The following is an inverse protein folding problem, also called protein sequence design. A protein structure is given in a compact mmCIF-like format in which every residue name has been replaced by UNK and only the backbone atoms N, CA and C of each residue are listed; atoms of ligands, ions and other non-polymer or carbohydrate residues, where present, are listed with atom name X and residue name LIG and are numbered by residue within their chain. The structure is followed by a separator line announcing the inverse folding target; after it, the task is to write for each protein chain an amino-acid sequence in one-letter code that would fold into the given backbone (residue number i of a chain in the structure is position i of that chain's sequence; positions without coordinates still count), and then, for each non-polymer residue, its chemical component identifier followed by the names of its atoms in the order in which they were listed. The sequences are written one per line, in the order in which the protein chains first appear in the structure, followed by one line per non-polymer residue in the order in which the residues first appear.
data_IF_523849672741
#
_entry.id   IF_523849672741
#
_cell.length_a   1.000
_cell.length_b   1.000
_cell.length_c   1.000
_cell.angle_alpha   90.00
_cell.angle_beta   90.00
_cell.angle_gamma   90.00
#
_symmetry.space_group_name_H-M   'P 1'
#
loop_
_entity.id
_entity.type
_entity.pdbx_description
1 polymer ?
#
# COMPACT_ATOMS: atom_id res chain seq x y z
N UNK A 1 -16.10 -1.94 30.84
CA UNK A 1 -14.73 -2.17 30.96
C UNK A 1 -13.66 -1.07 30.87
N UNK A 2 -12.86 -0.49 31.71
CA UNK A 2 -11.68 0.34 30.96
C UNK A 2 -10.84 0.00 29.97
N UNK A 3 -10.02 0.80 29.29
CA UNK A 3 -9.13 0.54 28.48
C UNK A 3 -7.64 -0.34 28.94
N UNK A 4 -8.00 0.05 30.40
CA UNK A 4 -6.51 -0.31 31.24
C UNK A 4 -6.41 -1.66 31.37
N UNK A 5 -7.76 -2.67 31.97
CA UNK A 5 -7.32 -4.11 32.35
C UNK A 5 -7.08 -5.24 30.88
N UNK A 6 -7.11 -4.72 29.70
CA UNK A 6 -7.37 -5.68 28.63
C UNK A 6 -5.50 -5.79 28.16
N UNK A 7 -4.59 -5.05 28.69
CA UNK A 7 -3.08 -5.04 28.48
C UNK A 7 -2.00 -5.65 29.39
N UNK A 8 -2.51 -5.83 30.39
CA UNK A 8 -1.96 -6.94 31.96
C UNK A 8 -2.02 -8.29 31.91
N UNK A 9 -3.56 -8.74 31.33
CA UNK A 9 -3.72 -10.31 31.44
C UNK A 9 -2.97 -10.70 30.50
N UNK A 10 -1.58 -10.57 29.56
CA UNK A 10 -1.16 -11.02 28.34
C UNK A 10 0.55 -11.15 28.81
N UNK A 11 1.10 -10.36 29.49
CA UNK A 11 2.58 -10.10 29.61
C UNK A 11 2.83 -10.59 31.08
N UNK A 12 2.75 -11.06 31.55
CA UNK A 12 3.99 -11.37 33.19
C UNK A 12 4.72 -12.33 32.99
N UNK A 13 6.06 -12.33 32.99
CA UNK A 13 7.51 -12.78 33.54
C UNK A 13 8.60 -12.35 31.87
N UNK A 14 9.22 -12.16 32.42
CA UNK A 14 10.57 -11.44 32.15
C UNK A 14 11.81 -12.22 32.33
N UNK A 15 12.35 -12.68 30.94
CA UNK A 15 13.69 -13.88 31.21
C UNK A 15 14.69 -12.95 31.00
N UNK A 16 15.98 -13.12 31.30
CA UNK A 16 17.06 -12.61 31.51
C UNK A 16 17.73 -12.03 30.09
N UNK A 17 18.39 -10.74 29.91
CA UNK A 17 18.66 -10.07 28.74
C UNK A 17 20.30 -10.83 28.65
N UNK A 18 20.83 -11.43 27.50
CA UNK A 18 22.54 -11.23 27.45
C UNK A 18 23.13 -9.83 27.10
N UNK A 19 24.13 -9.79 27.41
CA UNK A 19 25.01 -8.29 27.36
C UNK A 19 24.74 -7.96 25.38
N UNK A 20 24.12 -6.57 25.91
CA UNK A 20 23.81 -5.97 24.82
C UNK A 20 25.20 -4.50 23.92
N UNK A 21 26.40 -4.59 24.56
CA UNK A 21 27.20 -3.43 24.92
C UNK A 21 28.12 -3.38 23.79
N UNK A 22 28.13 -4.84 22.81
CA UNK A 22 28.78 -4.41 21.43
C UNK A 22 28.29 -4.10 20.56
N UNK A 23 26.99 -4.11 20.39
CA UNK A 23 25.92 -3.62 19.69
C UNK A 23 25.83 -2.44 19.50
N UNK A 24 26.09 -1.80 20.69
CA UNK A 24 25.78 -0.19 21.15
C UNK A 24 26.76 0.32 20.28
N UNK A 25 27.75 0.36 20.50
CA UNK A 25 29.18 0.60 20.32
C UNK A 25 29.21 1.55 18.59
N UNK A 26 28.82 0.27 17.58
CA UNK A 26 28.59 0.71 16.44
C UNK A 26 27.39 1.54 15.74
N UNK A 27 26.32 1.89 16.74
CA UNK A 27 25.35 2.60 16.44
C UNK A 27 25.78 3.95 17.18
N UNK A 28 26.09 4.22 17.99
CA UNK A 28 26.70 5.55 18.49
C UNK A 28 27.74 6.31 17.86
N UNK A 29 28.49 5.70 16.79
CA UNK A 29 29.31 6.08 16.03
C UNK A 29 28.67 6.77 14.69
N UNK A 30 27.02 6.49 15.00
CA UNK A 30 26.41 7.43 13.81
C UNK A 30 25.63 8.47 14.58
N UNK A 31 25.98 9.43 15.28
CA UNK A 31 25.47 10.92 16.00
C UNK A 31 26.51 11.89 15.53
N UNK A 32 27.19 11.79 14.28
CA UNK A 32 27.68 13.24 13.20
C UNK A 32 26.89 14.56 13.33
N UNK A 33 27.39 15.35 13.77
CA UNK A 33 26.83 16.62 13.02
C UNK A 33 26.25 16.51 11.59
N UNK A 34 25.04 15.79 10.90
CA UNK A 34 24.63 15.93 9.87
C UNK A 34 23.73 17.05 9.30
N UNK A 35 23.79 18.10 10.04
CA UNK A 35 22.65 18.66 9.41
C UNK A 35 23.73 19.68 8.68
N UNK A 36 25.30 20.37 9.11
CA UNK A 36 25.79 21.05 8.73
C UNK A 36 27.16 20.28 7.46
N UNK A 37 26.98 18.78 7.19
CA UNK A 37 27.78 18.62 5.83
C UNK A 37 26.96 19.08 4.85
N UNK A 38 28.14 19.18 3.75
CA UNK A 38 28.17 19.69 1.89
C UNK A 38 27.33 18.16 1.79
N UNK A 39 26.37 18.48 0.95
CA UNK A 39 25.44 17.03 0.27
C UNK A 39 26.18 17.37 -1.42
N UNK A 40 27.00 16.14 -1.47
CA UNK A 40 27.64 15.84 -2.47
C UNK A 40 26.68 15.16 -3.56
N UNK A 41 26.57 15.49 -4.74
CA UNK A 41 26.14 14.52 -6.11
C UNK A 41 26.12 13.03 -5.63
N UNK A 42 27.44 12.66 -5.39
CA UNK A 42 26.87 10.95 -4.72
C UNK A 42 25.87 10.66 -3.36
N UNK A 43 25.88 11.60 -2.92
CA UNK A 43 24.99 11.52 -1.70
C UNK A 43 23.43 11.86 -2.19
N UNK A 44 23.27 12.47 -3.88
CA UNK A 44 21.96 13.07 -3.89
C UNK A 44 21.57 11.72 -4.62
N UNK A 45 22.81 11.26 -5.80
CA UNK A 45 22.48 9.79 -6.10
C UNK A 45 21.95 8.90 -5.10
N UNK A 46 23.09 8.66 -4.38
CA UNK A 46 22.58 7.44 -3.30
C UNK A 46 21.11 7.47 -3.17
N UNK A 47 20.38 8.67 -2.57
CA UNK A 47 19.12 9.05 -2.36
C UNK A 47 18.14 9.27 -3.06
N UNK A 48 18.21 9.29 -4.52
CA UNK A 48 17.57 9.01 -6.02
C UNK A 48 18.05 7.57 -5.77
N UNK A 49 18.54 7.08 -5.67
CA UNK A 49 18.17 4.97 -5.44
C UNK A 49 17.40 4.24 -4.78
N UNK A 50 17.14 4.93 -3.59
CA UNK A 50 16.46 4.88 -2.36
C UNK A 50 15.21 4.99 -2.65
N UNK A 51 14.95 6.45 -3.29
CA UNK A 51 13.94 6.88 -3.69
C UNK A 51 12.92 6.36 -4.73
N UNK A 52 13.65 5.59 -5.61
CA UNK A 52 13.49 4.71 -6.85
C UNK A 52 12.93 3.52 -6.68
N UNK A 53 13.20 3.23 -5.23
CA UNK A 53 12.33 1.44 -4.63
C UNK A 53 10.82 1.54 -4.55
N UNK A 54 10.55 3.03 -4.17
CA UNK A 54 9.18 3.60 -3.32
C UNK A 54 8.16 3.06 -4.22
N UNK A 55 7.07 1.97 -3.71
CA UNK A 55 6.14 1.85 -4.41
C UNK A 55 5.23 2.90 -5.02
N UNK A 56 4.70 2.84 -6.37
CA UNK A 56 4.30 4.09 -7.23
C UNK A 56 3.06 3.27 -7.31
N UNK A 57 1.52 4.54 -7.62
CA UNK A 57 0.54 3.94 -7.98
C UNK A 57 0.42 5.19 -8.79
N UNK A 58 0.26 5.41 -10.00
CA UNK A 58 -0.27 6.09 -11.46
C UNK A 58 -1.91 6.38 -11.55
N UNK A 59 -2.30 7.62 -11.63
CA UNK A 59 -3.74 7.77 -11.46
C UNK A 59 -4.70 7.17 -10.68
N UNK A 60 -4.43 7.09 -8.99
CA UNK A 60 -4.74 6.03 -8.57
C UNK A 60 -5.04 6.61 -6.72
N UNK A 61 -5.49 8.13 -7.17
CA UNK A 61 -5.53 9.22 -6.53
C UNK A 61 -7.28 9.81 -6.27
N UNK A 62 -7.81 9.63 -6.21
CA UNK A 62 -9.53 9.90 -6.91
C UNK A 62 -9.38 10.01 -8.77
N UNK A 63 -9.46 8.50 -9.34
CA UNK A 63 -9.44 8.67 -10.57
C UNK A 63 -9.03 7.35 -10.63
N UNK A 64 -9.22 6.89 -12.73
CA UNK A 64 -8.83 5.93 -12.79
C UNK A 64 -7.62 6.02 -14.05
N UNK A 65 -7.08 5.40 -14.44
CA UNK A 65 -5.91 5.47 -15.67
C UNK A 65 -6.29 5.30 -16.68
N UNK A 66 -7.47 4.71 -16.82
CA UNK A 66 -7.89 4.53 -18.42
C UNK A 66 -8.76 5.98 -18.85
N UNK A 67 -8.98 6.29 -17.54
CA UNK A 67 -10.21 8.13 -18.37
C UNK A 67 -9.12 8.72 -18.35
N UNK A 68 -7.75 9.10 -17.82
CA UNK A 68 -7.11 10.11 -17.99
C UNK A 68 -5.48 9.36 -18.77
N UNK A 69 -6.11 8.39 -19.93
CA UNK A 69 -5.12 7.62 -20.17
C UNK A 69 -3.81 8.37 -21.19
N UNK A 70 -3.69 9.53 -21.74
CA UNK A 70 -2.78 10.61 -22.25
C UNK A 70 -2.02 10.31 -20.73
N UNK A 71 -2.81 11.15 -19.91
CA UNK A 71 -1.57 11.45 -19.01
C UNK A 71 -1.12 10.41 -17.86
N UNK A 72 -1.69 9.33 -17.88
CA UNK A 72 -1.15 7.45 -17.49
C UNK A 72 0.14 7.42 -17.76
N UNK A 73 -0.07 7.37 -19.36
CA UNK A 73 1.07 7.32 -19.82
C UNK A 73 2.54 8.26 -19.83
N UNK A 74 1.86 9.70 -20.09
CA UNK A 74 3.23 10.70 -19.81
C UNK A 74 3.77 10.49 -18.20
N UNK A 75 3.02 9.96 -17.30
CA UNK A 75 4.01 9.26 -15.63
C UNK A 75 4.04 8.40 -15.94
N UNK A 76 4.32 7.91 -16.70
CA UNK A 76 4.87 6.06 -16.70
C UNK A 76 6.33 6.55 -17.78
N UNK A 77 6.22 7.25 -18.28
CA UNK A 77 7.39 8.13 -18.85
C UNK A 77 7.83 9.05 -18.20
N UNK A 78 7.71 9.18 -17.21
CA UNK A 78 8.27 10.23 -16.06
C UNK A 78 9.26 9.16 -15.03
N UNK A 79 8.37 8.21 -14.86
CA UNK A 79 9.14 7.10 -13.68
C UNK A 79 10.27 6.33 -14.66
N UNK A 80 9.94 5.90 -16.38
CA UNK A 80 10.89 5.54 -17.16
C UNK A 80 12.06 6.27 -17.00
N UNK A 81 12.23 7.84 -17.11
CA UNK A 81 13.05 8.79 -17.58
C UNK A 81 13.72 8.97 -15.84
N UNK A 82 13.03 9.18 -14.83
CA UNK A 82 13.71 8.65 -13.51
C UNK A 82 14.33 7.42 -12.58
N UNK A 83 14.23 6.63 -13.94
CA UNK A 83 15.06 4.90 -13.55
C UNK A 83 14.20 4.42 -12.50
N UNK A 84 12.94 4.72 -12.49
CA UNK A 84 12.25 4.07 -10.86
C UNK A 84 11.72 2.50 -11.22
N UNK A 85 12.30 2.13 -10.05
CA UNK A 85 12.95 0.45 -10.18
C UNK A 85 11.83 -0.24 -9.19
N UNK A 86 11.13 0.74 -8.39
CA UNK A 86 9.94 -0.13 -7.26
C UNK A 86 8.55 -0.20 -8.01
N UNK A 87 7.98 -0.86 -7.60
CA UNK A 87 6.58 -1.45 -7.98
C UNK A 87 5.79 -0.68 -8.61
N UNK A 88 4.85 -0.65 -10.02
CA UNK A 88 4.71 0.41 -10.55
C UNK A 88 3.17 0.15 -10.66
N UNK A 89 2.25 0.17 -10.34
CA UNK A 89 0.81 0.32 -10.08
C UNK A 89 -0.23 0.78 -10.81
N UNK A 90 -1.25 0.34 -11.71
CA UNK A 90 -2.18 0.75 -12.17
C UNK A 90 -3.66 -0.20 -11.60
N UNK A 91 -4.71 0.80 -11.11
CA UNK A 91 -5.47 0.56 -10.01
C UNK A 91 -6.61 0.72 -11.09
N UNK A 92 -7.35 -0.30 -11.85
CA UNK A 92 -8.46 -0.01 -12.75
C UNK A 92 -9.24 -0.43 -13.28
N UNK A 93 -11.03 -0.32 -13.50
CA UNK A 93 -11.99 -0.01 -13.70
C UNK A 93 -12.38 -0.17 -14.92
N UNK A 94 -11.79 1.00 -16.11
CA UNK A 94 -11.97 0.92 -17.19
C UNK A 94 -11.93 -0.02 -18.59
N UNK A 95 -12.25 -0.14 -19.51
CA UNK A 95 -12.03 -0.91 -20.65
C UNK A 95 -10.46 -0.58 -21.19
N UNK A 96 -9.66 -2.12 -21.27
CA UNK A 96 -8.68 -1.59 -22.57
C UNK A 96 -8.94 -1.98 -23.83
N UNK A 97 -8.30 -1.52 -24.43
CA UNK A 97 -8.03 -1.58 -26.05
C UNK A 97 -6.72 -2.40 -26.32
N UNK A 98 -6.57 -3.48 -27.40
CA UNK A 98 -5.33 -3.71 -27.53
C UNK A 98 -3.70 -2.86 -27.98
N UNK A 99 -4.61 -1.75 -28.38
CA UNK A 99 -3.77 -0.43 -28.54
C UNK A 99 -3.20 -0.06 -27.01
N UNK A 100 -3.70 -0.27 -25.93
CA UNK A 100 -3.25 0.70 -24.76
C UNK A 100 -2.70 -0.73 -23.83
N UNK A 101 -3.53 -1.93 -24.08
CA UNK A 101 -2.03 -3.02 -23.86
C UNK A 101 -0.48 -3.18 -24.44
N UNK A 102 -0.51 -2.88 -25.99
CA UNK A 102 0.65 -2.45 -26.55
C UNK A 102 1.25 -1.92 -25.78
N UNK A 103 0.58 -0.16 -25.25
CA UNK A 103 1.24 0.84 -24.74
C UNK A 103 2.04 0.53 -23.44
N UNK A 104 1.13 -0.20 -22.39
CA UNK A 104 1.45 -0.74 -21.19
C UNK A 104 2.81 -2.01 -21.57
N UNK A 105 2.70 -2.69 -22.31
CA UNK A 105 3.70 -3.49 -22.93
C UNK A 105 5.14 -2.97 -23.26
N UNK A 106 5.04 -2.41 -24.03
CA UNK A 106 6.47 -1.35 -24.40
C UNK A 106 6.88 -0.73 -23.00
N UNK A 107 6.13 0.05 -22.22
CA UNK A 107 6.29 0.94 -20.56
C UNK A 107 6.96 -0.63 -20.35
N UNK A 108 6.60 -1.77 -19.76
CA UNK A 108 7.39 -3.01 -19.03
C UNK A 108 8.33 -3.37 -19.34
N UNK A 109 8.72 -3.43 -21.13
CA UNK A 109 9.84 -4.03 -21.80
C UNK A 109 11.36 -2.90 -21.82
N UNK A 110 10.32 -1.57 -21.65
CA UNK A 110 11.22 -0.20 -21.11
C UNK A 110 11.67 -0.59 -19.66
N UNK A 111 11.28 -1.27 -18.93
CA UNK A 111 12.18 -1.39 -17.72
C UNK A 111 11.62 -1.22 -16.68
N UNK A 112 10.33 -0.84 -16.70
CA UNK A 112 9.25 -0.01 -15.60
C UNK A 112 8.57 -2.09 -14.70
N UNK A 113 9.02 -1.56 -13.66
CA UNK A 113 8.41 -3.60 -12.96
C UNK A 113 6.76 -3.01 -12.77
N UNK A 114 5.93 -2.58 -13.91
CA UNK A 114 4.45 -2.76 -13.66
C UNK A 114 3.84 -3.40 -13.79
N UNK A 115 2.91 -3.56 -12.96
CA UNK A 115 1.48 -4.06 -12.27
C UNK A 115 0.56 -4.03 -12.76
N UNK A 116 -0.53 -4.23 -13.26
CA UNK A 116 -1.96 -3.80 -13.45
C UNK A 116 -3.22 -4.54 -12.36
N UNK A 117 -4.17 -3.88 -11.56
CA UNK A 117 -4.60 -4.49 -10.66
C UNK A 117 -6.45 -4.25 -11.49
N UNK A 118 -6.95 -4.95 -11.94
CA UNK A 118 -8.24 -4.70 -12.45
C UNK A 118 -9.06 -5.31 -11.51
N UNK A 119 -10.08 -3.94 -11.30
CA UNK A 119 -11.26 -3.94 -9.96
C UNK A 119 -12.43 -4.95 -10.36
N UNK A 120 -12.38 -6.34 -9.72
CA UNK A 120 -13.53 -6.96 -9.98
C UNK A 120 -14.46 -7.03 -8.83
N UNK A 121 -15.67 -6.64 -9.05
CA UNK A 121 -16.92 -6.28 -7.86
C UNK A 121 -18.32 -7.08 -8.07
N UNK A 122 -18.87 -7.02 -9.36
CA UNK A 122 -20.04 -8.01 -9.53
C UNK A 122 -20.82 -6.77 -9.13
N UNK A 123 -20.54 -5.65 -9.05
CA UNK A 123 -22.00 -4.29 -8.33
C UNK A 123 -22.35 -3.43 -9.59
N UNK A 124 -22.89 -4.17 -11.03
CA UNK A 124 -22.81 -2.75 -11.52
C UNK A 124 -24.24 -1.74 -11.19
N UNK A 125 -24.98 -2.02 -10.08
CA UNK A 125 -25.90 -1.19 -9.82
C UNK A 125 -25.43 0.09 -8.76
N UNK A 126 -24.20 -0.14 -7.99
CA UNK A 126 -23.62 0.44 -7.83
C UNK A 126 -21.93 1.22 -8.23
N UNK A 127 -22.43 0.85 -9.23
CA UNK A 127 -21.00 1.53 -10.35
C UNK A 127 -21.43 1.97 -11.47
N UNK A 128 -20.74 3.12 -11.90
CA UNK A 128 -21.28 3.62 -13.37
C UNK A 128 -20.95 2.75 -14.52
N UNK A 129 -20.19 1.76 -14.19
CA UNK A 129 -19.79 1.14 -15.07
C UNK A 129 -20.26 -0.35 -15.38
N UNK A 130 -20.04 -1.31 -16.32
CA UNK A 130 -19.81 -2.41 -15.97
C UNK A 130 -19.30 -3.61 -15.42
N UNK A 131 -19.24 -5.12 -15.99
CA UNK A 131 -17.99 -5.77 -15.15
C UNK A 131 -17.77 -6.83 -16.51
N UNK A 132 -18.17 -6.69 -17.32
CA UNK A 132 -17.55 -8.01 -18.52
C UNK A 132 -16.37 -7.45 -18.78
N UNK A 133 -15.90 -5.99 -19.31
CA UNK A 133 -15.06 -6.40 -19.89
C UNK A 133 -13.47 -6.08 -19.25
N UNK A 134 -14.21 -6.39 -17.79
CA UNK A 134 -12.91 -6.59 -16.53
C UNK A 134 -12.15 -7.98 -16.74
N UNK A 135 -13.07 -8.88 -17.49
CA UNK A 135 -11.98 -10.19 -17.56
C UNK A 135 -11.93 -10.33 -18.85
N UNK A 136 -11.85 -9.53 -19.86
CA UNK A 136 -11.43 -9.31 -21.01
C UNK A 136 -10.03 -8.41 -20.74
N UNK A 137 -9.98 -7.66 -20.08
CA UNK A 137 -8.58 -6.21 -19.86
C UNK A 137 -7.68 -7.74 -19.10
N UNK A 138 -8.11 -8.47 -18.36
CA UNK A 138 -6.48 -9.73 -17.56
C UNK A 138 -6.95 -10.62 -18.57
N UNK A 139 -7.21 -10.75 -19.18
CA UNK A 139 -7.35 -11.57 -20.65
C UNK A 139 -6.06 -11.22 -21.76
N UNK A 140 -6.23 -10.01 -21.88
CA UNK A 140 -5.35 -8.95 -23.06
C UNK A 140 -4.30 -8.80 -22.35
N UNK A 141 -3.96 -8.42 -20.76
CA UNK A 141 -2.84 -8.22 -20.18
C UNK A 141 -1.96 -9.48 -20.14
N UNK A 142 -2.85 -10.88 -19.56
CA UNK A 142 -1.86 -11.68 -19.44
C UNK A 142 -1.26 -12.56 -20.85
N UNK A 143 -1.83 -11.87 -21.74
CA UNK A 143 -1.75 -12.92 -23.32
C UNK A 143 -0.63 -11.67 -23.77
N UNK A 144 -0.63 -10.84 -23.70
CA UNK A 144 0.88 -9.37 -23.63
C UNK A 144 1.63 -9.84 -22.39
N UNK A 145 1.84 -11.08 -21.93
CA UNK A 145 2.90 -10.77 -20.60
C UNK A 145 2.82 -9.59 -19.74
N UNK A 146 2.33 -8.84 -19.23
CA UNK A 146 1.67 -7.64 -18.35
C UNK A 146 1.11 -8.53 -17.39
N UNK A 147 1.70 -8.37 -16.07
CA UNK A 147 1.07 -8.86 -14.80
C UNK A 147 -0.37 -8.48 -14.45
N UNK A 148 -1.23 -9.58 -14.42
CA UNK A 148 -2.77 -8.58 -13.70
C UNK A 148 -2.72 -9.73 -12.88
N UNK A 149 -3.58 -8.51 -11.84
CA UNK A 149 -3.99 -9.31 -10.56
C UNK A 149 -5.88 -8.37 -10.45
N UNK A 150 -6.32 -10.06 -10.91
CA UNK A 150 -7.88 -9.66 -10.08
C UNK A 150 -7.94 -8.85 -8.56
N UNK A 151 -8.54 -7.92 -8.69
CA UNK A 151 -8.43 -7.12 -7.60
C UNK A 151 -9.92 -6.82 -7.37
N UNK A 152 -10.54 -8.49 -6.67
CA UNK A 152 -12.17 -8.52 -6.16
C UNK A 152 -12.18 -7.81 -4.63
N UNK A 153 -12.49 -6.56 -5.47
CA UNK A 153 -13.02 -5.36 -3.74
C UNK A 153 -14.10 -4.15 -4.18
N UNK A 154 -15.38 -3.86 -3.80
CA UNK A 154 -15.36 -4.72 -2.04
C UNK A 154 -16.34 -5.70 -2.13
N UNK A 155 -15.77 -6.62 -1.18
CA UNK A 155 -17.24 -7.75 -1.16
C UNK A 155 -17.87 -6.86 -0.09
N UNK A 156 -19.32 -7.19 -0.23
CA UNK A 156 -20.39 -6.57 0.20
C UNK A 156 -21.73 -7.36 0.29
N UNK A 157 -21.95 -7.94 1.46
CA UNK A 157 -23.14 -8.70 1.90
C UNK A 157 -24.48 -7.89 1.74
N UNK A 158 -25.71 -8.27 0.93
CA UNK A 158 -25.65 -9.44 0.00
C UNK A 158 -25.37 -9.37 -1.23
N UNK A 159 -25.47 -8.36 -1.16
CA UNK A 159 -25.11 -7.47 -2.91
C UNK A 159 -23.92 -8.79 -4.32
N UNK A 160 -22.98 -9.17 -3.86
CA UNK A 160 -21.84 -9.63 -4.22
C UNK A 160 -21.45 -10.85 -4.27
N UNK A 161 -22.03 -11.40 -2.55
CA UNK A 161 -21.62 -12.53 -1.44
C UNK A 161 -22.23 -13.95 -1.92
N UNK A 162 -23.12 -14.10 -2.97
CA UNK A 162 -23.50 -15.31 -2.93
C UNK A 162 -22.79 -16.24 -3.57
N UNK A 163 -23.24 -17.42 -3.53
CA UNK A 163 -22.09 -19.07 -4.15
C UNK A 163 -22.31 -18.56 -5.75
N UNK A 164 -23.33 -17.90 -6.38
CA UNK A 164 -23.53 -18.37 -7.60
C UNK A 164 -22.23 -17.19 -8.24
N UNK A 165 -22.24 -15.89 -7.47
CA UNK A 165 -21.44 -14.58 -8.07
C UNK A 165 -19.89 -14.90 -7.41
N UNK A 166 -19.65 -15.51 -6.65
CA UNK A 166 -18.72 -15.68 -6.53
C UNK A 166 -18.08 -17.27 -7.00
N UNK A 167 -18.79 -18.02 -7.60
CA UNK A 167 -18.34 -18.78 -8.51
C UNK A 167 -17.97 -18.76 -10.00
N UNK A 168 -19.09 -17.74 -10.66
CA UNK A 168 -18.86 -17.15 -11.46
C UNK A 168 -17.81 -16.36 -11.72
N UNK A 169 -17.78 -15.40 -10.82
CA UNK A 169 -16.49 -14.73 -10.72
C UNK A 169 -14.78 -15.23 -11.05
N UNK A 170 -15.01 -16.58 -10.32
CA UNK A 170 -13.42 -17.29 -10.48
C UNK A 170 -13.50 -18.04 -11.31
N UNK A 171 -14.68 -18.82 -12.38
CA UNK A 171 -14.71 -19.74 -12.73
C UNK A 171 -14.62 -18.52 -14.48
N UNK A 172 -14.74 -17.26 -14.61
CA UNK A 172 -14.32 -15.92 -15.73
C UNK A 172 -12.93 -15.77 -14.90
N UNK A 173 -12.65 -15.44 -14.01
CA UNK A 173 -10.53 -15.07 -14.09
C UNK A 173 -10.38 -16.50 -14.83
N UNK A 174 -10.79 -17.61 -14.31
CA UNK A 174 -9.70 -18.85 -14.84
C UNK A 174 -9.95 -18.93 -16.38
N UNK A 175 -11.02 -19.18 -17.11
CA UNK A 175 -11.15 -18.22 -18.45
C UNK A 175 -9.94 -17.18 -18.80
N UNK A 176 -10.37 -16.01 -18.41
CA UNK A 176 -9.39 -15.18 -18.69
C UNK A 176 -7.44 -15.17 -18.52
N UNK A 177 -7.15 -16.37 -17.84
CA UNK A 177 -5.83 -16.75 -17.42
C UNK A 177 -5.60 -16.07 -16.19
N UNK A 178 -6.17 -15.69 -15.35
CA UNK A 178 -5.34 -14.93 -14.58
C UNK A 178 -5.11 -15.63 -13.60
N UNK A 179 -3.33 -15.50 -12.54
CA UNK A 179 -3.31 -15.84 -11.91
C UNK A 179 -2.82 -15.86 -10.38
N UNK A 180 -3.22 -14.74 -10.17
CA UNK A 180 -2.97 -13.80 -9.03
C UNK A 180 -4.83 -13.08 -8.50
N UNK A 181 -4.88 -13.14 -7.07
CA UNK A 181 -6.32 -12.32 -6.77
C UNK A 181 -6.02 -12.06 -5.76
N UNK A 182 -6.50 -10.82 -5.71
CA UNK A 182 -6.43 -9.89 -4.45
C UNK A 182 -8.27 -9.92 -3.77
N UNK A 183 -8.19 -10.18 -2.75
CA UNK A 183 -9.80 -9.87 -1.90
C UNK A 183 -9.70 -9.38 -0.95
N UNK A 184 -10.99 -8.40 -0.68
CA UNK A 184 -10.82 -7.20 0.61
C UNK A 184 -12.75 -7.06 0.80
N UNK A 185 -12.75 -6.92 1.82
CA UNK A 185 -14.55 -6.45 2.41
C UNK A 185 -15.12 -5.13 2.23
N UNK A 186 -15.85 -4.82 2.84
CA UNK A 186 -15.77 -3.15 2.59
C UNK A 186 -15.64 -2.37 3.92
N UNK A 187 -15.23 -1.27 2.88
CA UNK A 187 -15.02 -0.18 4.57
C UNK A 187 -16.12 0.95 4.22
N UNK A 188 -16.42 1.71 5.26
CA UNK A 188 -17.40 2.76 5.04
C UNK A 188 -17.74 3.59 6.36
N UNK A 189 -18.08 4.44 6.01
CA UNK A 189 -18.88 5.44 7.56
C UNK A 189 -20.61 5.74 7.31
N UNK A 190 -20.90 6.17 8.35
CA UNK A 190 -22.78 6.21 8.07
C UNK A 190 -23.04 7.08 7.13
N UNK A 191 -22.47 7.94 6.80
CA UNK A 191 -22.63 9.48 5.90
C UNK A 191 -22.71 8.54 4.22
N UNK A 192 -21.73 8.01 3.85
CA UNK A 192 -21.73 6.72 2.83
C UNK A 192 -22.23 5.74 2.75
N UNK A 193 -22.57 4.94 3.67
CA UNK A 193 -23.52 4.06 4.16
C UNK A 193 -25.14 4.24 3.74
N UNK A 194 -25.38 5.22 4.46
CA UNK A 194 -26.49 6.12 4.19
C UNK A 194 -27.08 6.43 2.61
N UNK A 195 -26.06 7.10 1.95
CA UNK A 195 -26.52 7.14 0.44
C UNK A 195 -26.38 5.74 -0.15
N UNK A 196 -25.87 4.94 0.24
CA UNK A 196 -26.44 3.80 -0.33
C UNK A 196 -27.48 3.20 -0.50
N UNK A 197 -28.14 3.33 1.18
CA UNK A 197 -29.33 3.19 1.25
C UNK A 197 -29.29 1.45 1.69
N UNK A 198 -28.19 1.22 2.53
CA UNK A 198 -28.04 -0.79 2.12
C UNK A 198 -29.21 -1.20 2.50
N UNK A 199 -28.72 -2.96 2.70
CA UNK A 199 -29.37 -3.59 3.30
C UNK A 199 -28.95 -3.78 5.07
N UNK A 200 -29.19 -4.26 5.35
CA UNK A 200 -29.45 -4.78 6.99
C UNK A 200 -28.10 -5.89 7.22
N UNK A 201 -27.66 -6.33 5.84
CA UNK A 201 -26.34 -7.79 6.33
C UNK A 201 -25.12 -6.83 5.71
N UNK A 202 -25.07 -5.46 5.15
CA UNK A 202 -24.09 -4.65 4.60
C UNK A 202 -23.55 -4.79 6.27
N UNK A 203 -21.73 -5.44 6.37
CA UNK A 203 -21.02 -4.78 7.63
C UNK A 203 -19.85 -4.03 6.91
N UNK A 204 -19.90 -2.61 7.82
CA UNK A 204 -18.81 -1.83 7.51
C UNK A 204 -18.26 -1.25 8.94
N UNK A 205 -16.76 -0.43 8.59
CA UNK A 205 -16.17 -0.30 9.72
C UNK A 205 -15.23 0.78 9.03
N UNK A 206 -15.16 1.95 9.52
CA UNK A 206 -14.36 3.15 8.95
C UNK A 206 -13.10 2.89 8.83
N UNK A 207 -12.34 1.87 9.89
CA UNK A 207 -11.13 1.99 9.93
C UNK A 207 -10.27 0.57 9.53
N UNK A 208 -11.14 -0.34 9.32
CA UNK A 208 -10.98 -1.40 8.65
C UNK A 208 -11.68 -2.30 8.12
N UNK A 209 -11.56 -3.11 6.89
CA UNK A 209 -12.37 -3.45 5.78
C UNK A 209 -13.12 -4.45 6.42
N UNK A 210 -14.43 -5.02 6.95
CA UNK A 210 -15.09 -5.86 7.25
C UNK A 210 -15.27 -7.35 6.10
N UNK A 211 -15.15 -8.43 6.21
CA UNK A 211 -15.27 -9.60 5.40
C UNK A 211 -15.92 -10.68 6.38
N UNK A 212 -17.07 -11.26 5.91
CA UNK A 212 -17.26 -11.97 7.20
C UNK A 212 -16.89 -13.15 6.58
N UNK A 213 -16.48 -14.02 7.78
CA UNK A 213 -15.57 -15.22 7.61
C UNK A 213 -16.09 -16.33 6.54
N UNK A 214 -17.82 -16.48 6.17
CA UNK A 214 -18.22 -17.49 5.46
C UNK A 214 -18.07 -16.77 4.16
N UNK A 215 -18.08 -15.57 4.02
CA UNK A 215 -17.62 -15.30 2.18
C UNK A 215 -16.20 -14.94 1.92
N UNK A 216 -15.11 -15.10 3.00
CA UNK A 216 -13.95 -15.93 2.54
C UNK A 216 -13.91 -16.75 2.04
N UNK A 217 -14.16 -17.91 3.35
CA UNK A 217 -14.29 -19.41 3.21
C UNK A 217 -14.67 -19.77 1.55
N UNK A 218 -16.09 -19.25 1.26
CA UNK A 218 -16.56 -18.83 -0.16
C UNK A 218 -15.41 -18.62 -1.22
N UNK A 219 -14.70 -17.49 -0.94
CA UNK A 219 -13.85 -16.78 -1.77
C UNK A 219 -12.45 -17.83 -2.14
N UNK A 220 -11.85 -18.06 -1.00
CA UNK A 220 -10.67 -19.31 -0.85
C UNK A 220 -11.53 -20.56 -1.75
N UNK A 221 -12.37 -21.17 -1.40
CA UNK A 221 -12.33 -22.88 -2.04
C UNK A 221 -12.52 -22.00 -3.49
N UNK A 222 -13.57 -21.37 -4.02
CA UNK A 222 -13.15 -21.03 -5.36
C UNK A 222 -12.18 -20.77 -6.07
N UNK A 223 -11.26 -19.72 -5.28
CA UNK A 223 -9.79 -19.40 -5.76
C UNK A 223 -9.02 -20.85 -5.82
N UNK A 224 -9.06 -22.01 -4.85
CA UNK A 224 -8.41 -22.99 -4.98
C UNK A 224 -8.76 -24.36 -6.38
N UNK A 225 -10.40 -24.34 -6.29
CA UNK A 225 -10.71 -24.93 -7.41
C UNK A 225 -10.48 -24.65 -8.48
N UNK A 226 -10.06 -22.76 -8.92
CA UNK A 226 -10.07 -22.55 -10.28
C UNK A 226 -8.11 -22.38 -9.99
N UNK A 227 -7.45 -22.72 -9.06
CA UNK A 227 -5.60 -23.10 -9.23
C UNK A 227 -5.63 -21.13 -9.51
N UNK A 228 -6.26 -20.04 -8.74
CA UNK A 228 -5.78 -18.68 -8.62
C UNK A 228 -5.15 -18.76 -7.05
N UNK A 229 -4.15 -18.31 -7.45
CA UNK A 229 -3.22 -17.94 -5.87
C UNK A 229 -4.15 -16.71 -4.91
N UNK A 230 -4.47 -16.77 -4.03
CA UNK A 230 -5.65 -15.36 -2.97
C UNK A 230 -4.48 -14.79 -2.20
N UNK A 231 -4.43 -13.48 -2.41
CA UNK A 231 -3.94 -12.90 -1.56
C UNK A 231 -5.50 -11.92 -0.42
N UNK A 232 -4.51 -11.71 0.48
CA UNK A 232 -5.76 -10.55 1.31
C UNK A 232 -5.04 -8.98 1.49
N UNK A 233 -3.65 -9.39 0.75
CA UNK A 233 -3.05 -7.86 1.16
C UNK A 233 -2.41 -7.60 -0.46
N UNK A 234 -3.20 -6.28 -0.74
CA UNK A 234 -2.51 -5.73 -2.17
C UNK A 234 -0.74 -5.56 -1.99
N UNK A 235 0.09 -5.50 -0.79
CA UNK A 235 1.26 -5.65 -1.24
C UNK A 235 1.90 -7.11 -1.33
N UNK A 236 1.45 -7.59 -1.16
CA UNK A 236 1.56 -9.36 -0.84
C UNK A 236 1.68 -10.06 -2.94
N UNK A 237 0.25 -9.68 -2.77
CA UNK A 237 0.21 -10.04 -4.31
C UNK A 237 0.94 -9.26 -5.41
N UNK A 238 1.22 -7.73 -5.29
CA UNK A 238 2.25 -7.02 -6.00
C UNK A 238 3.06 -7.62 -6.00
N UNK A 239 3.65 -8.03 -4.49
CA UNK A 239 5.32 -8.40 -4.78
C UNK A 239 5.47 -9.88 -5.78
N UNK A 240 4.70 -10.62 -5.41
CA UNK A 240 4.62 -11.83 -6.13
C UNK A 240 4.65 -11.41 -7.75
N UNK A 241 3.23 -10.47 -7.83
CA UNK A 241 3.31 -10.72 -9.40
C UNK A 241 4.70 -9.91 -10.07
N UNK A 242 5.66 -9.20 -9.29
CA UNK A 242 6.81 -8.52 -9.62
C UNK A 242 7.46 -9.24 -9.62
N UNK A 243 7.80 -10.51 -8.67
CA UNK A 243 8.90 -11.64 -8.64
C UNK A 243 9.90 -10.98 -7.45
N UNK A 244 8.90 -9.79 -6.49
CA UNK A 244 10.01 -9.74 -5.26
C UNK A 244 9.53 -10.93 -4.24
N UNK A 245 10.95 -11.18 -3.52
CA UNK A 245 10.97 -11.99 -2.37
C UNK A 245 10.65 -11.98 -1.08
N UNK A 246 9.95 -10.29 -0.85
CA UNK A 246 9.42 -10.23 0.69
C UNK A 246 8.23 -9.06 0.00
N UNK A 247 7.15 -9.10 0.99
CA UNK A 247 6.32 -7.62 0.77
C UNK A 247 7.22 -6.19 1.13
N UNK A 248 6.84 -5.45 0.50
CA UNK A 248 7.16 -3.67 0.79
C UNK A 248 6.51 -3.23 1.84
N UNK A 249 5.44 -4.38 2.25
CA UNK A 249 5.32 -3.83 3.72
C UNK A 249 4.99 -4.32 4.82
N UNK A 250 5.06 -4.44 6.10
CA UNK A 250 5.48 -5.08 7.22
C UNK A 250 4.35 -6.42 7.04
N UNK A 251 3.67 -6.66 6.30
CA UNK A 251 2.72 -7.67 6.97
C UNK A 251 3.35 -8.95 7.24
N UNK A 252 4.87 -9.58 7.35
CA UNK A 252 5.55 -10.17 7.65
C UNK A 252 5.47 -10.33 9.33
N UNK A 253 4.88 -9.01 10.28
CA UNK A 253 4.64 -9.64 11.79
C UNK A 253 3.16 -9.77 11.75
N UNK A 254 2.12 -9.87 10.91
CA UNK A 254 0.57 -10.28 10.66
C UNK A 254 0.73 -11.74 10.58
N UNK A 255 0.94 -12.73 10.27
CA UNK A 255 1.32 -13.76 9.44
C UNK A 255 -0.45 -14.39 9.82
N UNK A 256 -1.13 -14.43 10.80
CA UNK A 256 -2.30 -14.48 10.78
C UNK A 256 -3.41 -13.98 10.41
N UNK A 257 -3.06 -12.68 10.18
CA UNK A 257 -3.93 -11.73 9.80
C UNK A 257 -4.00 -11.38 8.53
N UNK A 258 -2.92 -12.05 7.38
CA UNK A 258 -2.39 -12.06 5.75
C UNK A 258 -2.95 -13.29 5.40
N UNK A 259 -2.89 -14.68 6.65
CA UNK A 259 -3.49 -15.92 6.06
C UNK A 259 -2.39 -16.75 5.25
N UNK A 260 -0.75 -16.50 5.54
CA UNK A 260 0.19 -16.82 4.49
C UNK A 260 -0.02 -18.51 4.71
N UNK A 261 0.43 -18.99 5.64
CA UNK A 261 0.61 -20.35 5.76
C UNK A 261 -1.28 -21.17 5.12
N UNK A 262 -2.08 -20.62 5.58
CA UNK A 262 -3.73 -20.79 4.93
C UNK A 262 -4.01 -20.82 3.77
N UNK A 263 -3.01 -20.03 3.12
CA UNK A 263 -3.19 -19.01 1.73
C UNK A 263 -2.06 -20.13 0.66
N UNK A 264 -1.14 -20.56 1.49
CA UNK A 264 0.23 -21.18 0.85
C UNK A 264 0.83 -20.04 -0.03
N UNK A 265 1.01 -19.24 0.78
CA UNK A 265 1.82 -17.83 0.20
C UNK A 265 3.22 -18.06 -0.06
N UNK A 266 3.60 -18.22 -1.39
CA UNK A 266 4.80 -18.00 -2.56
C UNK A 266 6.18 -17.63 -1.92
N UNK A 267 6.07 -16.39 -0.70
CA UNK A 267 6.87 -15.90 -0.63
C UNK A 267 7.28 -15.79 1.21
N UNK A 268 6.50 -16.99 2.01
CA UNK A 268 6.35 -17.03 3.15
C UNK A 268 7.97 -17.20 3.74
N UNK A 269 8.27 -18.18 3.20
CA UNK A 269 9.89 -18.53 3.50
C UNK A 269 11.09 -17.28 3.58
N UNK A 270 11.23 -16.13 2.69
CA UNK A 270 11.89 -15.12 2.26
C UNK A 270 11.09 -14.02 2.75
N UNK A 271 9.79 -13.94 3.21
CA UNK A 271 9.02 -12.63 3.76
C UNK A 271 9.59 -12.30 5.51
N UNK A 272 10.58 -11.75 5.14
CA UNK A 272 10.91 -10.98 6.85
C UNK A 272 11.31 -9.78 7.10
N UNK A 273 11.26 -9.32 8.49
CA UNK A 273 11.40 -8.14 8.61
C UNK A 273 13.47 -7.87 8.05
N UNK A 274 13.85 -6.61 7.60
CA UNK A 274 14.86 -6.11 7.46
C UNK A 274 15.93 -6.22 8.71
N UNK A 275 17.31 -6.57 9.18
CA UNK A 275 17.87 -6.50 10.35
C UNK A 275 18.13 -5.40 10.36
N UNK A 276 18.54 -3.76 9.30
CA UNK A 276 18.73 -3.06 9.60
C UNK A 276 17.74 -2.05 8.67
N UNK A 277 17.74 -0.55 8.64
CA UNK A 277 17.58 0.26 7.24
C UNK A 277 18.67 0.33 5.98
N UNK A 278 18.23 0.27 5.09
CA UNK A 278 18.65 0.72 3.88
C UNK A 278 19.76 1.79 3.99
N UNK A 279 20.40 1.37 3.11
CA UNK A 279 22.32 1.93 3.34
C UNK A 279 21.89 3.39 3.08
N UNK A 280 22.36 4.48 3.99
CA UNK A 280 21.69 5.90 3.55
C UNK A 280 20.59 6.17 3.70
N UNK A 281 19.71 5.64 4.12
CA UNK A 281 17.81 6.23 4.10
C UNK A 281 18.08 6.86 5.58
N UNK A 282 18.37 6.30 6.52
CA UNK A 282 18.88 6.95 7.94
C UNK A 282 18.69 8.73 8.14
N UNK A 283 19.62 8.51 6.99
CA UNK A 283 20.48 9.89 6.89
C UNK A 283 19.65 10.78 6.13
N UNK A 284 18.78 9.99 4.96
CA UNK A 284 17.94 11.00 4.54
C UNK A 284 16.41 11.03 4.80
N UNK A 285 16.19 10.39 5.79
CA UNK A 285 15.00 10.64 6.52
C UNK A 285 15.17 11.72 7.70
N UNK A 286 16.33 11.82 8.41
CA UNK A 286 16.82 12.99 9.21
C UNK A 286 17.05 14.30 8.56
N UNK A 287 17.44 14.25 7.17
CA UNK A 287 17.92 15.31 6.12
C UNK A 287 16.66 15.93 5.80
N UNK A 288 15.34 15.03 5.85
CA UNK A 288 14.16 15.77 5.55
C UNK A 288 13.39 16.32 7.05
N UNK A 289 13.85 16.01 7.74
CA UNK A 289 13.45 17.20 9.29
C UNK A 289 13.15 15.73 9.97
N UNK A 290 12.72 14.37 9.86
CA UNK A 290 12.05 13.70 10.90
C UNK A 290 13.40 13.01 12.08
N UNK A 291 12.92 12.94 12.88
CA UNK A 291 13.23 12.78 14.09
C UNK A 291 12.81 11.08 14.36
N UNK A 292 14.12 10.20 13.75
CA UNK A 292 13.74 8.62 14.09
C UNK A 292 14.94 7.36 14.71
N UNK A 293 14.33 6.93 15.41
CA UNK A 293 15.21 6.20 16.30
C UNK A 293 15.53 4.92 15.47
N UNK A 294 16.51 4.16 15.43
CA UNK A 294 16.31 2.72 14.88
C UNK A 294 16.54 2.00 16.50
N UNK A 295 15.17 0.84 16.37
CA UNK A 295 15.31 -0.09 17.52
C UNK A 295 15.79 -1.07 17.55
N UNK A 296 16.87 -1.91 17.66
CA UNK A 296 16.81 -3.68 17.11
C UNK A 296 15.78 -4.14 17.38
N UNK A 297 16.00 -5.99 17.18
CA UNK A 297 14.50 -6.68 17.22
C UNK A 297 14.87 -6.90 19.10
N UNK A 298 13.59 -7.04 19.61
CA UNK A 298 13.64 -7.69 20.88
C UNK A 298 13.04 -9.33 20.47
N UNK A 299 13.73 -10.07 22.31
CA UNK A 299 13.33 -11.57 22.11
C UNK A 299 11.90 -11.42 22.66
N UNK A 300 10.57 -11.40 21.53
CA UNK A 300 9.18 -11.91 21.93
C UNK A 300 8.20 -12.30 20.74
N UNK A 301 7.14 -12.84 21.07
CA UNK A 301 6.31 -13.43 19.98
C UNK A 301 5.71 -12.62 18.85
N UNK A 302 5.64 -12.88 17.89
CA UNK A 302 4.80 -12.68 16.56
C UNK A 302 3.47 -12.06 17.23
N UNK A 303 2.76 -11.15 16.33
CA UNK A 303 1.33 -10.38 16.38
C UNK A 303 0.67 -11.97 16.17
N UNK A 304 -0.10 -11.65 17.59
CA UNK A 304 -1.33 -13.13 17.53
C UNK A 304 -2.71 -12.18 16.98
N UNK A 305 -3.03 -11.04 16.46
CA UNK A 305 -4.01 -10.52 15.92
C UNK A 305 -4.55 -11.37 14.50
N UNK A 306 -5.81 -11.83 14.47
CA UNK A 306 -6.50 -12.69 13.15
C UNK A 306 -6.99 -11.95 12.88
N UNK A 307 -8.08 -11.82 11.57
CA UNK A 307 -9.01 -11.39 11.05
C UNK A 307 -10.41 -10.87 12.12
N UNK A 308 -10.74 -12.08 12.62
CA UNK A 308 -12.01 -11.67 13.73
C UNK A 308 -11.31 -10.40 15.08
N UNK A 309 -9.89 -10.91 15.46
CA UNK A 309 -9.66 -9.73 15.99
C UNK A 309 -9.33 -8.06 15.91
N UNK A 310 -9.20 -8.51 14.85
CA UNK A 310 -8.95 -7.27 14.03
C UNK A 310 -9.49 -5.54 14.44
N UNK A 311 -10.97 -5.99 14.57
CA UNK A 311 -11.89 -4.44 15.01
C UNK A 311 -11.12 -4.25 16.04
N UNK A 312 -10.79 -5.12 17.30
CA UNK A 312 -10.79 -4.72 18.50
C UNK A 312 -8.62 -4.14 18.55
N UNK A 313 -8.00 -4.39 18.09
CA UNK A 313 -6.78 -4.04 17.92
C UNK A 313 -6.36 -2.59 17.17
N UNK A 314 -6.05 -1.17 17.54
CA UNK A 314 -6.29 0.05 16.94
C UNK A 314 -5.40 0.49 16.63
N UNK A 315 -4.15 0.16 16.84
CA UNK A 315 -2.98 0.15 15.20
C UNK A 315 -3.45 -0.37 13.81
N UNK A 316 -2.78 0.42 12.98
CA UNK A 316 -2.69 -0.09 11.34
C UNK A 316 -1.12 -1.37 11.70
N UNK A 317 -1.25 -2.11 10.99
CA UNK A 317 -0.37 -3.62 10.88
C UNK A 317 1.16 -2.66 10.07
N UNK A 318 0.57 -1.60 9.00
CA UNK A 318 1.71 -0.86 8.52
C UNK A 318 2.66 -0.30 9.17
N UNK A 319 2.15 0.18 10.53
CA UNK A 319 2.67 1.61 11.66
C UNK A 319 2.39 0.89 12.99
N UNK A 320 2.63 -0.71 13.08
CA UNK A 320 2.36 -1.53 14.17
C UNK A 320 2.94 -0.65 15.30
N UNK A 321 2.17 -0.41 16.23
CA UNK A 321 2.75 0.27 17.48
C UNK A 321 2.86 -0.48 18.58
N UNK A 322 2.80 -1.83 18.65
CA UNK A 322 1.88 -3.18 19.37
C UNK A 322 3.56 -3.81 19.17
N UNK A 323 4.14 -3.76 18.28
CA UNK A 323 4.99 -4.62 17.51
C UNK A 323 6.61 -4.56 18.12
N UNK A 324 6.89 -5.05 19.40
CA UNK A 324 7.78 -4.81 20.08
C UNK A 324 9.27 -5.72 19.12
N UNK A 325 8.96 -7.07 18.79
CA UNK A 325 9.86 -8.02 19.00
C UNK A 325 10.01 -7.82 16.95
N UNK A 326 10.05 -6.88 16.53
CA UNK A 326 10.94 -6.91 15.28
C UNK A 326 11.53 -5.58 15.47
N UNK A 327 12.67 -5.66 14.12
CA UNK A 327 13.70 -4.19 14.18
C UNK A 327 12.39 -3.38 13.21
N UNK A 328 12.49 -1.83 13.78
CA UNK A 328 11.40 -0.84 13.80
C UNK A 328 12.24 0.80 14.00
N UNK A 329 11.87 1.32 13.23
CA UNK A 329 12.06 3.08 13.62
C UNK A 329 11.02 3.52 14.55
N UNK A 330 11.57 4.08 15.46
CA UNK A 330 10.65 4.94 16.39
C UNK A 330 10.50 6.50 16.01
N UNK A 331 9.28 6.78 15.56
CA UNK A 331 9.29 8.13 15.15
C UNK A 331 8.54 9.34 15.97
N UNK A 332 9.22 10.32 16.37
CA UNK A 332 9.09 11.46 17.38
C UNK A 332 8.29 12.83 16.48
N UNK A 333 7.85 13.60 17.19
CA UNK A 333 7.14 14.86 16.95
C UNK A 333 6.12 14.37 16.25
N UNK A 334 5.21 15.99 15.63
CA UNK A 334 4.08 15.09 14.92
C UNK A 334 4.19 15.22 14.07
N UNK A 335 4.39 13.68 13.61
CA UNK A 335 3.71 12.44 12.62
C UNK A 335 2.60 12.68 11.80
N UNK A 336 1.87 12.52 10.64
CA UNK A 336 1.20 11.60 9.77
C UNK A 336 1.42 10.49 10.01
N UNK A 337 -0.01 9.48 9.43
CA UNK A 337 0.40 8.03 8.73
C UNK A 337 1.59 8.33 7.30
N UNK A 338 1.02 9.35 6.46
CA UNK A 338 2.16 9.49 5.53
C UNK A 338 3.11 9.64 5.74
N UNK A 339 3.27 10.17 6.84
CA UNK A 339 4.82 10.66 7.29
C UNK A 339 5.37 9.14 7.74
N UNK A 340 4.59 8.42 8.24
CA UNK A 340 5.32 7.05 8.90
C UNK A 340 5.67 5.98 7.19
N UNK A 341 4.45 6.25 7.02
CA UNK A 341 4.35 5.34 5.54
C UNK A 341 5.55 5.66 4.41
N UNK A 342 5.71 6.82 4.02
CA UNK A 342 7.31 7.38 3.48
C UNK A 342 8.80 6.62 4.44
N UNK A 343 8.45 6.98 5.37
CA UNK A 343 9.85 6.60 6.54
C UNK A 343 10.13 5.49 5.73
N UNK A 344 8.72 4.42 5.81
CA UNK A 344 8.69 3.14 5.80
C UNK A 344 9.11 2.56 4.21
N UNK A 345 8.87 2.72 3.53
CA UNK A 345 9.26 2.96 2.09
C UNK A 345 10.33 3.32 1.62
N UNK A 346 10.92 4.15 2.63
CA UNK A 346 12.31 4.91 2.24
C UNK A 346 13.36 4.01 3.11
N UNK A 347 13.10 3.51 4.05
CA UNK A 347 14.02 2.64 4.96
C UNK A 347 14.02 1.19 4.93
N UNK A 348 12.72 0.92 3.48
CA UNK A 348 12.74 -0.49 3.86
C UNK A 348 11.87 -1.22 5.51
N UNK A 349 11.60 -0.79 6.17
CA UNK A 349 11.18 -0.78 7.75
C UNK A 349 10.16 -0.86 8.24
N UNK A 350 9.73 -1.20 9.12
CA UNK A 350 8.74 -0.87 9.97
C UNK A 350 9.27 1.05 10.41
N UNK A 351 8.09 1.75 10.14
CA UNK A 351 8.31 2.87 10.99
C UNK A 351 6.90 3.03 12.12
N UNK A 352 7.06 3.44 12.94
CA UNK A 352 5.69 3.79 14.03
C UNK A 352 6.25 5.05 14.77
N UNK A 353 4.62 5.13 15.30
CA UNK A 353 4.85 6.07 16.73
C UNK A 353 3.49 5.69 17.96
N UNK A 354 3.90 5.36 18.89
CA UNK A 354 2.80 4.51 19.93
C UNK A 354 1.64 5.65 19.70
N UNK A 355 0.65 5.36 19.86
CA UNK A 355 -0.50 6.03 19.51
C UNK A 355 -1.24 6.41 18.32
N UNK A 356 -0.20 6.69 17.45
CA UNK A 356 -1.22 7.25 16.46
C UNK A 356 -1.75 6.20 15.54
N UNK A 357 -2.61 6.83 14.74
CA UNK A 357 -3.80 5.95 14.44
C UNK A 357 -4.75 6.62 13.41
N UNK A 358 -4.96 6.20 12.14
CA UNK A 358 -6.06 6.38 11.39
C UNK A 358 -7.39 7.56 11.79
N UNK A 359 -7.06 8.84 12.36
CA UNK A 359 -8.30 9.12 12.93
C UNK A 359 -9.19 9.95 11.92
N UNK A 360 -9.33 9.70 10.82
CA UNK A 360 -10.47 9.68 9.52
C UNK A 360 -10.12 11.41 8.81
N UNK A 361 -8.99 11.94 9.57
CA UNK A 361 -8.53 13.31 8.78
C UNK A 361 -7.97 13.25 7.36
N UNK A 362 -8.34 14.10 6.30
CA UNK A 362 -7.50 14.03 5.06
C UNK A 362 -6.71 14.56 4.98
N UNK A 363 -5.84 14.76 6.33
CA UNK A 363 -4.38 14.96 5.72
C UNK A 363 -3.80 13.90 6.75
N UNK A 364 -4.47 12.64 6.75
CA UNK A 364 -4.42 11.33 7.31
C UNK A 364 -2.45 10.74 6.67
N UNK A 365 -2.62 11.14 5.27
CA UNK A 365 -1.96 10.61 4.06
C UNK A 365 -1.00 11.60 3.97
N UNK A 366 -0.85 12.82 4.21
CA UNK A 366 0.02 14.08 3.91
C UNK A 366 1.36 13.11 3.96
N UNK A 367 2.25 13.53 3.19
CA UNK A 367 3.84 13.57 3.98
C UNK A 367 4.04 15.08 4.35
N UNK A 368 4.89 15.40 5.43
CA UNK A 368 5.32 16.76 5.95
C UNK A 368 6.80 16.72 5.52
N UNK A 369 7.61 17.28 5.07
CA UNK A 369 9.17 17.51 5.40
C UNK A 369 9.42 18.48 5.89
N UNK A 370 10.03 18.51 7.45
CA UNK A 370 10.05 19.65 8.16
C UNK A 370 11.34 20.56 7.82
N UNK A 371 12.01 20.05 6.94
CA UNK A 371 13.40 20.82 6.67
C UNK A 371 13.40 21.42 4.88
N UNK A 372 11.96 20.96 4.55
CA UNK A 372 11.15 21.90 3.18
C UNK A 372 10.39 21.68 2.58
N UNK A 373 9.40 22.57 3.97
CA UNK A 373 7.75 22.78 3.98
C UNK A 373 7.54 23.04 2.70
N UNK A 374 8.29 23.40 1.87
CA UNK A 374 7.75 24.00 0.10
C UNK A 374 7.25 22.67 -0.51
N UNK A 375 7.96 21.57 -0.17
CA UNK A 375 7.47 20.19 -0.77
C UNK A 375 6.22 19.74 -0.18
N UNK A 376 4.82 20.04 -0.58
CA UNK A 376 3.64 20.15 -0.04
C UNK A 376 2.74 19.35 -0.83
N UNK A 377 2.90 18.62 -1.82
CA UNK A 377 2.15 18.23 -3.00
C UNK A 377 2.48 16.16 -2.73
N UNK A 378 2.57 16.37 -1.68
CA UNK A 378 3.04 14.67 -1.61
C UNK A 378 2.67 14.18 -0.71
N UNK A 379 1.60 12.96 -0.59
CA UNK A 379 0.94 12.11 -0.37
C UNK A 379 1.65 10.85 -0.29
N UNK A 380 1.06 9.84 0.82
CA UNK A 380 1.29 8.62 0.69
C UNK A 380 0.19 7.53 1.65
N UNK A 381 -0.21 6.88 0.57
CA UNK A 381 -1.06 5.69 1.27
C UNK A 381 -0.68 4.40 2.06
N UNK A 382 -1.40 4.04 2.58
CA UNK A 382 -0.78 2.17 3.09
C UNK A 382 0.34 1.37 2.32
N UNK A 383 0.03 1.54 0.89
CA UNK A 383 0.17 0.89 0.10
C UNK A 383 1.25 1.24 -1.23
N UNK A 384 1.06 2.85 -1.19
CA UNK A 384 1.33 3.29 -2.14
C UNK A 384 2.13 4.99 -2.43
N UNK A 385 3.05 5.55 -2.92
CA UNK A 385 3.06 6.86 -3.54
C UNK A 385 2.37 7.14 -4.67
N UNK A 386 1.24 8.01 -4.82
CA UNK A 386 0.43 8.43 -5.50
C UNK A 386 1.83 9.39 -6.63
N UNK A 387 1.60 9.04 -8.06
CA UNK A 387 1.53 9.78 -8.92
C UNK A 387 0.44 10.30 -9.68
N UNK A 388 -0.45 10.95 -9.50
CA UNK A 388 -1.75 11.11 -10.00
C UNK A 388 -2.37 12.05 -10.08
N UNK A 389 -3.38 12.80 -10.90
CA UNK A 389 -4.04 13.48 -11.39
C UNK A 389 -5.57 13.16 -10.66
N UNK A 390 -6.04 14.03 -9.76
CA UNK A 390 -7.59 14.23 -9.44
C UNK A 390 -8.58 13.97 -10.48
N UNK A 391 -9.55 13.99 -10.75
CA UNK A 391 -10.58 13.81 -12.01
C UNK A 391 -11.85 15.07 -10.81
N UNK A 392 -11.97 15.96 -11.64
CA UNK A 392 -13.87 16.26 -11.19
C UNK A 392 -14.82 14.82 -11.16
N UNK A 393 -14.91 14.05 -11.88
CA UNK A 393 -15.53 12.85 -11.84
C UNK A 393 -15.16 11.30 -12.73
N UNK A 394 -15.08 10.78 -11.55
CA UNK A 394 -14.64 8.87 -11.59
C UNK A 394 -15.61 8.74 -12.41
N UNK A 395 -15.94 7.44 -12.29
CA UNK A 395 -17.30 6.41 -12.46
C UNK A 395 -18.38 6.63 -11.65
N UNK A 396 -18.05 7.14 -10.53
CA UNK A 396 -19.38 7.77 -10.02
C UNK A 396 -19.76 6.38 -8.85
N UNK A 397 -19.02 5.27 -8.32
CA UNK A 397 -19.27 4.21 -7.52
C UNK A 397 -19.83 4.89 -6.53
N UNK A 398 -21.10 4.64 -6.12
CA UNK A 398 -22.26 4.54 -4.56
C UNK A 398 -21.10 4.47 -3.14
N UNK A 399 -20.50 3.64 -3.63
CA UNK A 399 -19.68 2.92 -2.15
C UNK A 399 -18.17 3.43 -1.96
N UNK A 400 -17.86 4.68 -2.84
CA UNK A 400 -16.46 5.14 -3.04
C UNK A 400 -15.91 6.44 -1.94
N UNK A 401 -15.19 6.06 -0.73
CA UNK A 401 -15.14 6.96 -0.38
C UNK A 401 -14.58 8.14 -0.42
N UNK A 402 -13.27 7.57 -1.30
CA UNK A 402 -11.89 8.79 -1.81
C UNK A 402 -12.74 9.95 -2.38
N UNK A 403 -14.23 9.59 -2.92
CA UNK A 403 -14.93 11.15 -4.20
C UNK A 403 -14.95 12.36 -2.24
N UNK A 404 -15.90 12.42 -1.12
CA UNK A 404 -15.79 12.64 0.03
C UNK A 404 -14.78 13.15 0.58
N UNK A 405 -13.17 12.65 0.24
CA UNK A 405 -12.42 12.90 1.30
C UNK A 405 -11.07 13.95 0.14
N UNK A 406 -11.11 13.59 -1.06
CA UNK A 406 -9.99 14.11 -1.79
C UNK A 406 -10.57 14.45 -3.16
N UNK A 407 -11.69 14.93 -3.80
CA UNK A 407 -12.68 15.34 -4.49
C UNK A 407 -13.55 16.59 -4.34
N UNK A 408 -12.99 16.88 -3.08
CA UNK A 408 -14.18 18.50 -2.50
C UNK A 408 -14.34 19.63 -3.92
N UNK A 409 -13.45 20.03 -4.38
CA UNK A 409 -13.54 20.76 -5.32
C UNK A 409 -13.93 20.61 -6.48
N UNK A 410 -14.10 19.01 -6.45
CA UNK A 410 -14.19 19.15 -8.17
C UNK A 410 -13.12 19.57 -9.72
N UNK A 411 -12.45 19.62 -8.52
CA UNK A 411 -10.99 20.20 -9.45
C UNK A 411 -10.02 19.77 -9.96
N UNK A 412 -9.67 19.84 -10.91
CA UNK A 412 -8.60 18.71 -11.40
C UNK A 412 -6.82 19.45 -10.39
N UNK A 413 -6.31 18.38 -9.82
CA UNK A 413 -4.88 18.70 -9.00
C UNK A 413 -4.43 17.63 -9.18
N UNK A 414 -2.77 17.59 -9.45
CA UNK A 414 -1.90 16.88 -9.49
C UNK A 414 -1.58 16.47 -8.09
N UNK A 415 -1.47 15.32 -7.92
CA UNK A 415 -0.59 14.63 -6.73
C UNK A 415 0.65 14.33 -6.57
N UNK A 416 1.59 14.41 -6.12
CA UNK A 416 3.04 14.07 -6.04
C UNK A 416 3.43 13.79 -7.55
N UNK A 417 4.79 13.28 -7.42
CA UNK A 417 6.14 13.18 -8.66
C UNK A 417 6.65 12.21 -8.08
N UNK A 418 7.53 11.53 -9.32
CA UNK A 418 8.69 10.51 -9.14
C UNK A 418 9.24 10.69 -8.51
N UNK A 419 9.75 9.64 -7.56
CA UNK A 419 9.80 9.56 -6.30
C UNK A 419 11.20 10.01 -5.99
N UNK A 420 12.04 9.95 -6.84
CA UNK A 420 13.50 10.31 -6.98
C UNK A 420 14.16 12.13 -7.25
N UNK A 421 13.15 12.63 -7.60
CA UNK A 421 13.04 13.63 -8.46
C UNK A 421 12.15 14.58 -6.80
N UNK A 422 12.26 14.30 -5.44
CA UNK A 422 12.82 14.74 -4.26
C UNK A 422 13.87 15.40 -4.08
N UNK A 423 14.92 14.59 -4.32
CA UNK A 423 16.60 15.04 -3.98
C UNK A 423 16.34 16.57 -5.30
N UNK A 424 15.67 16.42 -6.17
CA UNK A 424 16.11 17.61 -6.84
C UNK A 424 15.15 18.93 -6.21
N UNK A 425 14.14 18.67 -5.58
CA UNK A 425 13.26 19.36 -5.24
C UNK A 425 14.02 20.22 -3.90
N UNK A 426 14.59 18.98 -3.40
CA UNK A 426 15.37 19.21 -1.52
C UNK A 426 16.93 20.25 -1.99
N UNK A 427 17.38 20.26 -3.19
CA UNK A 427 18.46 20.84 -3.72
C UNK A 427 18.37 21.53 -5.19
N UNK A 428 16.68 22.30 -5.37
CA UNK A 428 17.04 23.57 -6.02
C UNK A 428 18.46 24.10 -6.89
N UNK A 429 18.23 23.75 -8.34
CA UNK A 429 19.65 24.30 -8.78
C UNK A 429 19.19 25.93 -8.90
N UNK A 430 20.25 26.35 -8.42
CA UNK A 430 20.28 27.96 -8.47
C UNK A 430 19.93 28.21 -9.40
N UNK A 431 18.67 28.62 -10.10
CA UNK A 431 18.13 29.07 -11.08
C UNK A 431 19.73 29.93 -11.85
N UNK A 432 20.47 29.50 -12.42
CA UNK A 432 21.20 30.37 -13.11
C UNK A 432 20.76 31.05 -13.77
N UNK A 433 20.37 32.75 -13.51
CA UNK A 433 19.96 34.07 -14.11
C UNK A 433 20.82 34.58 -14.93
#
# INVERSE_FOLDING_TARGET
MSHEGFAESLFTETPDIPDTDDLLEEIESIDGDFENKEVTEETKERWREILRQIPVAVNNFYGDPVLQWKNTIEKLRELETSRHAGPVGLIMKGRLTPKKVAELKEKKEGGLNLVTLISISELPSLEGTGSEHRYENIKLLEQAGVPAIAYIRPMMPPFNTSEEIINGMFRQLKEAGCKYAVTSGFRGDEALVRKMSPDEQVQWAMRVKVMPGEVYQRIKKHAEENGIQLFTRTSCAVSVATGDQSTFNPYYNSPNLVKCAELGCPIQDTCGPQPQPRDGSLELVRRLGFEVEFVPAQNGKKCGISGESRLKCPSCCTTCYFSKNIPHLLVKGNVSLGDLSFIRFTTGMLAMQPGRNDDGSKEVGRVRFPNNPEIDDVQTLNSWWPVSRNIAKCFGCKYCIVDEYYNETGENQEVGFPPANLVDKMFPEDSKE
#
